data_IF_819880318344
#
_entry.id   IF_819880318344
#
_cell.length_a   1.000
_cell.length_b   1.000
_cell.length_c   1.000
_cell.angle_alpha   90.00
_cell.angle_beta   90.00
_cell.angle_gamma   90.00
#
_symmetry.space_group_name_H-M   'P 1'
#
loop_
_entity.id
_entity.type
_entity.pdbx_description
1 polymer ?
#
# COMPACT_ATOMS: atom_id res chain seq x y z
N UNK A 1 4.59 -1.76 -10.04
CA UNK A 1 3.11 -1.13 -9.76
C UNK A 1 2.06 -2.03 -8.70
N UNK A 2 1.53 -1.17 -7.93
CA UNK A 2 0.67 -2.10 -6.99
C UNK A 2 -0.58 -1.18 -6.93
N UNK A 3 -1.74 -1.99 -7.24
CA UNK A 3 -3.16 -1.32 -7.15
C UNK A 3 -4.07 -1.19 -6.00
N UNK A 4 -4.59 -0.34 -5.46
CA UNK A 4 -5.28 -0.57 -4.66
C UNK A 4 -6.59 -0.75 -4.71
N UNK A 5 -7.77 -1.42 -4.31
CA UNK A 5 -9.29 -1.92 -4.17
C UNK A 5 -9.59 -0.38 -3.71
N UNK A 6 -11.03 -0.05 -3.98
CA UNK A 6 -11.99 0.27 -3.19
C UNK A 6 -12.05 0.16 -1.51
N UNK A 7 -11.97 -1.48 -0.98
CA UNK A 7 -11.71 -1.40 0.23
C UNK A 7 -10.75 -1.29 0.79
N UNK A 8 -9.46 -1.41 0.01
CA UNK A 8 -7.89 -0.80 0.65
C UNK A 8 -7.62 0.64 0.36
N UNK A 9 -8.97 1.24 -0.28
CA UNK A 9 -9.07 2.86 -0.33
C UNK A 9 -9.70 3.32 0.74
N UNK A 10 -10.69 2.74 1.12
CA UNK A 10 -10.97 2.74 2.64
C UNK A 10 -10.94 2.30 3.71
N UNK A 11 -9.72 1.39 3.98
CA UNK A 11 -9.06 1.10 5.01
C UNK A 11 -7.93 2.28 4.93
N UNK A 12 -7.13 2.72 4.09
CA UNK A 12 -6.23 3.91 3.87
C UNK A 12 -6.82 5.13 4.68
N UNK A 13 -8.49 5.60 3.93
CA UNK A 13 -8.99 6.49 4.26
C UNK A 13 -9.73 6.63 5.94
N UNK A 14 -9.29 5.28 6.38
CA UNK A 14 -10.07 5.43 7.68
C UNK A 14 -8.86 5.06 9.13
N UNK A 15 -7.82 5.02 8.54
CA UNK A 15 -6.57 5.29 9.81
C UNK A 15 -6.34 6.18 10.35
N UNK A 16 -6.36 6.11 11.65
CA UNK A 16 -5.84 7.26 12.33
C UNK A 16 -4.58 7.34 12.48
N UNK A 17 -4.13 8.44 13.30
CA UNK A 17 -2.32 9.30 13.63
C UNK A 17 -1.69 7.66 14.40
N UNK A 18 -1.95 6.49 14.83
CA UNK A 18 -1.39 6.10 14.97
C UNK A 18 -1.48 3.95 14.49
N UNK A 19 -2.50 4.58 13.47
CA UNK A 19 -2.45 3.28 13.17
C UNK A 19 -1.59 2.67 11.71
N UNK A 20 -1.90 1.52 11.72
CA UNK A 20 -1.11 1.23 10.21
C UNK A 20 -1.61 0.38 9.30
N UNK A 21 -1.68 0.23 8.18
CA UNK A 21 -2.26 -0.77 6.98
C UNK A 21 -1.07 -1.18 6.89
N UNK A 22 -1.27 -2.75 6.06
CA UNK A 22 -0.63 -3.13 5.29
C UNK A 22 -1.37 -3.75 4.23
N UNK A 23 -1.34 -3.87 2.92
CA UNK A 23 -1.72 -4.89 1.46
C UNK A 23 -0.74 -5.77 1.04
N UNK A 24 -1.40 -6.89 0.63
CA UNK A 24 -1.04 -7.98 -0.34
C UNK A 24 -1.02 -8.38 -0.85
N UNK A 25 -0.66 -8.14 -2.27
CA UNK A 25 -1.16 -8.87 -3.55
C UNK A 25 0.07 -9.79 -4.46
N UNK A 26 -0.94 -10.95 -4.46
CA UNK A 26 -0.39 -12.56 -5.43
C UNK A 26 -0.75 -11.78 -6.74
N UNK A 27 -0.02 -10.98 -7.96
CA UNK A 27 -0.35 -11.38 -9.18
C UNK A 27 -1.34 -12.64 -9.70
N UNK A 28 -0.67 -13.40 -9.16
CA UNK A 28 -0.24 -15.07 -9.96
C UNK A 28 -1.29 -15.51 -8.92
N UNK A 29 -2.21 -15.32 -8.36
CA UNK A 29 -2.93 -16.07 -6.93
C UNK A 29 -3.71 -16.78 -7.85
N UNK A 30 -4.37 -17.28 -8.79
CA UNK A 30 -5.29 -17.99 -9.69
C UNK A 30 -4.59 -19.03 -10.75
N UNK A 31 -3.54 -18.59 -10.40
CA UNK A 31 -2.18 -19.11 -11.82
C UNK A 31 -1.08 -20.66 -11.34
N UNK A 32 -0.75 -21.68 -11.46
CA UNK A 32 0.54 -22.22 -11.44
C UNK A 32 1.31 -21.70 -10.65
N UNK A 33 1.64 -19.99 -10.98
CA UNK A 33 3.02 -19.85 -10.18
C UNK A 33 2.38 -19.21 -9.27
N UNK A 34 0.98 -18.98 -8.43
CA UNK A 34 0.59 -18.67 -7.08
C UNK A 34 1.63 -18.52 -5.86
N UNK A 35 1.69 -17.74 -5.26
CA UNK A 35 2.67 -17.22 -3.80
C UNK A 35 4.18 -17.25 -4.76
N UNK A 36 4.90 -17.63 -6.28
CA UNK A 36 6.05 -16.82 -6.55
C UNK A 36 6.11 -15.41 -6.31
N UNK A 37 5.37 -14.49 -6.96
CA UNK A 37 5.45 -12.91 -6.95
C UNK A 37 4.70 -12.46 -5.70
N UNK A 38 4.65 -12.19 -4.62
CA UNK A 38 4.45 -11.03 -3.95
C UNK A 38 4.73 -9.74 -3.65
N UNK A 39 3.53 -8.86 -3.28
CA UNK A 39 4.06 -7.74 -3.05
C UNK A 39 3.43 -7.11 -1.29
N UNK A 40 3.96 -6.23 -0.99
CA UNK A 40 3.57 -5.73 -0.16
C UNK A 40 3.62 -4.17 0.06
N UNK A 41 2.57 -3.47 0.41
CA UNK A 41 2.64 -2.29 0.23
C UNK A 41 2.47 -1.75 1.84
N UNK A 42 3.07 -1.41 2.51
CA UNK A 42 2.82 -1.12 4.24
C UNK A 42 3.10 0.52 4.40
N UNK A 43 2.02 0.96 5.42
CA UNK A 43 1.99 2.06 5.49
C UNK A 43 1.96 2.63 7.15
N UNK A 44 2.91 3.20 7.92
CA UNK A 44 3.55 2.84 9.18
C UNK A 44 3.38 4.11 9.70
N UNK A 45 3.47 4.62 11.30
CA UNK A 45 3.64 6.10 11.54
C UNK A 45 5.23 6.55 12.10
N UNK A 46 5.47 7.20 11.40
CA UNK A 46 6.65 7.30 11.64
C UNK A 46 7.07 8.87 12.23
N UNK A 47 7.41 9.07 13.25
CA UNK A 47 8.01 10.72 14.03
C UNK A 47 6.92 11.97 13.75
N UNK A 48 7.05 12.34 12.98
CA UNK A 48 5.72 13.24 12.24
C UNK A 48 5.18 13.15 11.03
N UNK A 49 4.79 11.75 10.45
CA UNK A 49 4.02 11.22 9.62
C UNK A 49 4.31 9.92 9.31
N UNK A 50 4.29 9.53 8.12
CA UNK A 50 4.26 8.11 8.01
C UNK A 50 5.42 7.69 7.10
N UNK A 51 5.86 5.90 7.45
CA UNK A 51 6.74 5.32 6.44
C UNK A 51 5.93 4.63 5.08
N UNK A 52 5.67 5.24 3.95
CA UNK A 52 4.94 4.31 3.22
C UNK A 52 5.92 3.11 2.37
N UNK A 53 6.13 2.17 2.25
CA UNK A 53 6.94 1.07 1.84
C UNK A 53 6.31 0.26 1.12
N UNK A 54 7.21 -0.18 -0.60
CA UNK A 54 6.24 -1.38 -1.35
C UNK A 54 7.79 -2.51 -1.10
N UNK A 55 6.82 -3.57 -1.19
CA UNK A 55 8.29 -4.32 -1.18
C UNK A 55 7.66 -5.50 -1.73
N UNK A 56 8.44 -5.84 -2.89
CA UNK A 56 8.43 -6.61 -4.20
C UNK A 56 9.20 -7.97 -3.92
N UNK A 57 9.01 -9.49 -3.74
CA UNK A 57 9.65 -10.28 -3.80
C UNK A 57 9.52 -11.52 -5.19
N UNK A 58 10.31 -11.62 -5.92
CA UNK A 58 9.97 -12.11 -7.00
C UNK A 58 10.54 -13.89 -6.70
N UNK A 59 10.35 -14.72 -6.40
CA UNK A 59 10.55 -15.90 -6.83
C UNK A 59 11.20 -16.91 -7.82
N UNK A 60 10.73 -16.25 -8.99
CA UNK A 60 10.75 -16.81 -10.44
C UNK A 60 12.29 -16.24 -10.95
N UNK A 61 12.49 -14.86 -11.26
CA UNK A 61 14.04 -14.06 -11.21
C UNK A 61 14.54 -13.88 -10.29
N UNK A 62 14.46 -14.52 -8.93
CA UNK A 62 15.26 -14.32 -7.70
C UNK A 62 15.64 -12.70 -6.94
N UNK A 63 14.40 -11.91 -7.38
CA UNK A 63 14.31 -10.61 -7.20
C UNK A 63 13.96 -9.99 -5.98
N UNK A 64 14.53 -9.06 -5.01
CA UNK A 64 13.87 -8.91 -4.05
C UNK A 64 13.97 -7.06 -3.87
N UNK A 65 12.88 -6.23 -4.39
CA UNK A 65 12.93 -5.18 -4.55
C UNK A 65 12.25 -4.10 -3.41
N UNK A 66 12.55 -3.56 -2.87
CA UNK A 66 12.08 -2.23 -1.50
C UNK A 66 12.43 -1.04 -2.30
N UNK A 67 11.05 -0.24 -1.89
CA UNK A 67 10.89 1.12 -2.30
C UNK A 67 10.33 1.96 -0.94
N UNK A 68 10.80 2.43 -0.52
CA UNK A 68 10.33 3.32 0.62
C UNK A 68 10.81 4.73 1.16
N UNK A 69 9.85 5.43 0.97
CA UNK A 69 9.74 6.98 1.05
C UNK A 69 8.92 7.49 2.44
N UNK A 70 9.84 8.32 3.29
CA UNK A 70 8.95 9.45 4.29
C UNK A 70 7.63 10.12 3.69
N UNK A 71 6.48 10.44 4.07
CA UNK A 71 5.01 11.06 4.09
C UNK A 71 4.78 12.16 5.09
N UNK A 72 4.80 13.06 4.98
CA UNK A 72 4.53 14.18 6.16
C UNK A 72 3.18 13.83 6.19
N UNK A 73 2.78 13.91 7.66
CA UNK A 73 1.20 14.51 8.27
C UNK A 73 0.45 14.92 6.96
N UNK A 74 0.92 16.54 6.70
CA UNK A 74 0.10 16.78 5.44
C UNK A 74 0.00 16.35 4.28
N UNK A 75 1.12 16.05 3.36
CA UNK A 75 1.09 15.18 2.35
C UNK A 75 -0.21 14.22 2.50
N UNK A 76 0.29 12.93 3.85
CA UNK A 76 -0.93 12.09 3.80
C UNK A 76 -2.43 12.18 4.12
N UNK A 77 -2.85 13.98 4.78
CA UNK A 77 -3.58 14.32 4.47
C UNK A 77 -4.40 14.98 3.31
N UNK A 78 -3.41 14.99 2.04
CA UNK A 78 -3.71 15.35 0.90
C UNK A 78 -4.59 14.19 0.28
N UNK A 79 -3.62 13.61 0.68
CA UNK A 79 -3.80 11.44 0.12
C UNK A 79 -4.81 11.23 0.23
N UNK A 80 -5.44 11.48 1.76
CA UNK A 80 -6.79 10.65 1.99
C UNK A 80 -8.39 11.25 1.64
N UNK A 81 -7.90 12.54 1.37
CA UNK A 81 -8.64 13.96 0.86
C UNK A 81 -8.99 13.41 -0.61
N UNK A 82 -8.15 13.09 -1.46
CA UNK A 82 -7.92 12.83 -3.02
C UNK A 82 -8.48 11.39 -3.02
N UNK A 83 -8.36 10.43 -1.80
CA UNK A 83 -8.59 8.86 -2.22
C UNK A 83 -10.47 9.18 -1.54
N UNK A 84 -10.96 9.87 -1.06
CA UNK A 84 -12.26 10.11 -0.53
C UNK A 84 -12.84 10.59 -1.47
N UNK A 85 -12.41 11.59 -2.36
CA UNK A 85 -13.48 12.04 -3.60
C UNK A 85 -13.26 11.37 -4.43
N UNK A 86 -12.28 10.32 -4.63
CA UNK A 86 -12.48 9.23 -5.67
C UNK A 86 -12.95 8.61 -5.66
N UNK A 87 -13.63 8.00 -4.14
CA UNK A 87 -14.58 6.63 -3.52
C UNK A 87 -16.18 7.22 -3.28
N UNK A 88 -16.01 8.12 -3.36
CA UNK A 88 -17.80 8.55 -3.01
C UNK A 88 -17.86 9.52 -4.09
N UNK A 89 -17.43 10.10 -5.63
CA UNK A 89 -17.76 10.88 -6.52
C UNK A 89 -18.15 10.34 -7.50
N UNK A 90 -19.29 8.59 -7.32
CA UNK A 90 -20.04 8.28 -8.25
C UNK A 90 -21.02 8.60 -7.93
#
# INVERSE_FOLDING_TARGET
RFALSATEVGSLIAMGPQDSCEFFHDPSMKSSNAGQVRKSLSIKPHSNGYFVSLNVVNTLLNTKDNFSVPVTTAEFAVMKTACSVCLFST
#
